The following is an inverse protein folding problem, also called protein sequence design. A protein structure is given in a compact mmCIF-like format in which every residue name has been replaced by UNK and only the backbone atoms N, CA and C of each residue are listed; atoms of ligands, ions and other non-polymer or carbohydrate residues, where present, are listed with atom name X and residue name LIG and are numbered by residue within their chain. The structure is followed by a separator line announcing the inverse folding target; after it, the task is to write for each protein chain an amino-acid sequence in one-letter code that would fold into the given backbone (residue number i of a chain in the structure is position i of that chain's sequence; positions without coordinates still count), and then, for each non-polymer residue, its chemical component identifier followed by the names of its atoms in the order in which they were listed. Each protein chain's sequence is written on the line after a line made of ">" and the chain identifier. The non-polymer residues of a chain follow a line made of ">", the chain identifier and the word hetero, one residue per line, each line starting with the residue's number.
data_IF_807550629161
#
_entry.id   IF_807550629161
#
_cell.length_a   1.000
_cell.length_b   1.000
_cell.length_c   1.000
_cell.angle_alpha   90.00
_cell.angle_beta   90.00
_cell.angle_gamma   90.00
#
_symmetry.space_group_name_H-M   'P 1'
#
loop_
_entity.id
_entity.type
_entity.pdbx_description
1 polymer ?
#
# COMPACT_ATOMS: atom_id res chain seq x y z
N UNK A 1 12.55 3.11 5.13
CA UNK A 1 12.13 4.43 4.00
C UNK A 1 10.74 4.47 4.39
N UNK A 2 10.07 4.52 4.57
CA UNK A 2 8.82 5.09 5.02
C UNK A 2 7.32 5.24 3.82
N UNK A 3 8.20 5.43 2.46
CA UNK A 3 7.75 6.06 1.69
C UNK A 3 7.35 4.48 0.35
N UNK A 4 6.02 3.93 0.49
CA UNK A 4 5.82 2.96 -1.16
C UNK A 4 5.06 3.56 -1.51
N UNK A 5 5.80 3.35 -3.10
CA UNK A 5 5.23 3.81 -4.12
C UNK A 5 5.04 2.56 -5.09
N UNK A 6 4.46 2.66 -6.10
CA UNK A 6 4.46 1.97 -7.90
C UNK A 6 3.33 1.14 -8.26
N UNK A 7 3.70 0.51 -9.46
CA UNK A 7 2.52 -0.42 -9.15
C UNK A 7 1.76 -1.15 -8.16
N UNK A 8 0.39 -2.04 -8.33
CA UNK A 8 0.07 -2.68 -6.86
C UNK A 8 1.06 -4.43 -7.14
N UNK A 9 2.08 -4.59 -8.44
CA UNK A 9 2.77 -5.46 -8.61
C UNK A 9 4.15 -5.13 -7.23
N UNK A 10 4.75 -4.07 -7.36
CA UNK A 10 6.15 -3.33 -6.87
C UNK A 10 5.10 -2.98 -5.06
N UNK A 11 4.17 -2.72 -5.11
CA UNK A 11 4.02 -2.42 -3.51
C UNK A 11 3.71 -3.98 -2.98
N UNK A 12 3.25 -4.66 -3.42
CA UNK A 12 3.11 -6.29 -3.18
C UNK A 12 4.64 -6.71 -2.87
N UNK A 13 5.42 -6.49 -3.13
CA UNK A 13 7.15 -7.25 -2.97
C UNK A 13 7.49 -6.34 -2.16
N UNK A 14 7.77 -5.32 -1.82
CA UNK A 14 7.67 -3.59 -0.60
C UNK A 14 7.20 -4.54 0.41
N UNK A 15 5.69 -4.38 0.54
CA UNK A 15 4.81 -4.96 1.34
C UNK A 15 5.58 -6.53 2.08
N UNK A 16 5.73 -7.48 1.46
CA UNK A 16 5.97 -8.63 1.55
C UNK A 16 7.36 -8.72 2.27
N UNK A 17 7.91 -7.65 1.88
CA UNK A 17 9.16 -7.88 2.73
C UNK A 17 9.01 -7.28 4.16
N UNK A 18 8.30 -6.03 4.36
CA UNK A 18 8.06 -5.40 5.67
C UNK A 18 7.14 -7.07 6.70
N UNK A 19 6.03 -8.12 5.52
CA UNK A 19 5.22 -9.07 6.19
C UNK A 19 6.23 -9.85 7.29
N UNK A 20 7.16 -10.29 5.97
CA UNK A 20 8.06 -11.19 6.77
C UNK A 20 9.38 -11.12 7.59
N UNK A 21 9.02 -9.88 8.70
CA UNK A 21 9.29 -9.26 9.73
C UNK A 21 8.67 -10.06 10.75
N UNK A 22 7.07 -10.64 10.60
CA UNK A 22 6.56 -10.96 11.98
C UNK A 22 6.16 -9.93 12.30
N UNK A 23 5.87 -8.54 11.83
CA UNK A 23 5.13 -7.21 12.18
C UNK A 23 3.34 -7.71 12.54
N UNK A 24 2.56 -7.98 13.76
CA UNK A 24 1.11 -8.16 13.47
C UNK A 24 0.18 -7.02 12.80
N UNK A 25 0.73 -5.94 12.72
CA UNK A 25 -0.31 -5.03 11.47
C UNK A 25 0.53 -3.76 10.97
N UNK A 26 -0.09 -3.14 9.82
CA UNK A 26 0.84 -1.80 9.78
C UNK A 26 -0.41 -0.79 9.46
N UNK A 27 -0.44 0.42 9.70
CA UNK A 27 -0.95 1.74 9.49
C UNK A 27 -0.36 2.04 8.19
N UNK A 28 -1.41 2.40 7.35
CA UNK A 28 -0.92 3.41 5.85
C UNK A 28 -1.62 4.59 5.80
N UNK A 29 -1.07 5.52 5.35
CA UNK A 29 -1.66 6.76 4.80
C UNK A 29 -1.63 6.76 3.31
N UNK A 30 -2.61 6.88 2.66
CA UNK A 30 -3.06 7.11 0.87
C UNK A 30 -3.21 8.60 0.60
N UNK A 31 -3.18 9.45 1.74
CA UNK A 31 -2.55 11.11 1.57
C UNK A 31 -1.62 11.28 2.08
N UNK A 32 -0.78 12.02 0.64
CA UNK A 32 0.48 13.04 0.67
C UNK A 32 -0.28 14.41 0.42
N UNK A 33 0.44 15.24 1.58
CA UNK A 33 0.48 16.56 1.17
C UNK A 33 -1.06 16.94 0.43
N UNK A 34 -0.91 17.85 -0.87
CA UNK A 34 -1.76 18.23 -1.05
C UNK A 34 -2.38 17.42 -2.44
N UNK A 35 -2.53 16.35 -2.26
CA UNK A 35 -3.11 15.07 -3.81
C UNK A 35 -4.33 15.27 -3.35
N UNK A 36 -5.20 15.11 -4.72
CA UNK A 36 -6.33 15.59 -4.47
C UNK A 36 -7.13 14.27 -4.12
N UNK A 37 -8.24 14.27 -4.24
CA UNK A 37 -9.49 13.46 -3.65
C UNK A 37 -9.34 12.12 -4.75
N UNK A 38 -9.45 12.10 -5.95
CA UNK A 38 -9.68 11.46 -6.87
C UNK A 38 -8.30 10.50 -6.69
N UNK A 39 -7.38 11.21 -6.65
CA UNK A 39 -5.70 10.25 -6.70
C UNK A 39 -5.70 9.23 -6.02
N UNK A 40 -6.60 9.76 -4.35
CA UNK A 40 -6.25 9.38 -3.12
C UNK A 40 -6.91 8.11 -2.96
N UNK A 41 -8.19 8.30 -3.85
CA UNK A 41 -9.43 6.82 -3.93
C UNK A 41 -8.92 6.16 -5.27
N UNK A 42 -8.31 6.29 -5.91
CA UNK A 42 -7.62 5.46 -6.79
C UNK A 42 -6.92 4.49 -6.71
N UNK A 43 -5.75 5.00 -5.72
CA UNK A 43 -4.67 4.48 -4.75
C UNK A 43 -5.46 3.47 -4.04
N UNK A 44 -6.41 3.67 -3.22
CA UNK A 44 -7.24 3.36 -2.03
C UNK A 44 -7.95 1.72 -2.68
N UNK A 45 -8.32 2.23 -3.67
CA UNK A 45 -9.24 0.88 -4.45
C UNK A 45 -8.30 0.05 -5.13
N UNK A 46 -7.05 0.65 -5.64
CA UNK A 46 -6.08 -0.44 -6.09
C UNK A 46 -5.43 -1.34 -4.94
N UNK A 47 -5.08 -0.57 -4.13
CA UNK A 47 -4.55 -1.42 -2.75
C UNK A 47 -5.81 -2.32 -2.42
N UNK A 48 -6.70 -2.09 -2.25
CA UNK A 48 -7.70 -3.14 -1.49
C UNK A 48 -7.88 -4.12 -2.47
N UNK A 49 -7.94 -4.27 -3.79
CA UNK A 49 -8.17 -4.86 -5.14
C UNK A 49 -7.38 -5.55 -5.62
N UNK A 50 -6.09 -4.72 -5.42
CA UNK A 50 -4.66 -5.87 -6.11
C UNK A 50 -3.75 -6.10 -5.48
N UNK A 51 -3.56 -5.59 -4.15
CA UNK A 51 -2.52 -5.61 -2.94
C UNK A 51 -3.09 -6.55 -1.82
N UNK A 52 -4.32 -5.91 -1.13
CA UNK A 52 -4.78 -6.68 0.38
C UNK A 52 -5.12 -8.36 -0.32
N UNK A 53 -5.09 -8.90 -1.42
CA UNK A 53 -5.29 -10.14 -1.70
C UNK A 53 -4.31 -11.22 -1.47
N UNK A 54 -3.17 -10.57 -1.55
CA UNK A 54 -1.70 -10.87 -1.89
C UNK A 54 -1.53 -11.32 0.19
N UNK A 55 -2.09 -11.18 1.06
CA UNK A 55 -1.53 -11.04 2.54
C UNK A 55 -2.64 -11.58 3.62
N UNK A 56 -3.45 -12.42 2.93
CA UNK A 56 -4.26 -12.84 3.63
C UNK A 56 -4.41 -14.11 4.25
#
# INVERSE_FOLDING_TARGET
>A
HGLIVGSPDTVSEKLQAINNTGIGGMIIHFRLGAMSWETTENSLKLFAEKVMPNFQ
#
